data_IF_601455597015
#
_entry.id   IF_601455597015
#
_cell.length_a   1.000
_cell.length_b   1.000
_cell.length_c   1.000
_cell.angle_alpha   90.00
_cell.angle_beta   90.00
_cell.angle_gamma   90.00
#
_symmetry.space_group_name_H-M   'P 1'
#
loop_
_entity.id
_entity.type
_entity.pdbx_description
1 polymer ?
#
# COMPACT_ATOMS: atom_id res chain seq x y z
N UNK A 1 37.19 -52.42 -50.10
CA UNK A 1 37.25 -51.22 -50.11
C UNK A 1 35.87 -50.72 -49.37
N UNK A 2 36.15 -50.53 -48.20
CA UNK A 2 35.13 -50.00 -47.04
C UNK A 2 35.05 -48.58 -46.96
N UNK A 3 34.49 -47.88 -47.18
CA UNK A 3 34.06 -46.60 -46.82
C UNK A 3 33.56 -46.01 -45.42
N UNK A 4 33.68 -45.69 -44.57
CA UNK A 4 33.51 -45.47 -44.01
C UNK A 4 32.60 -44.14 -44.23
N UNK A 5 31.82 -43.91 -43.19
CA UNK A 5 31.04 -42.56 -43.10
C UNK A 5 31.57 -41.92 -41.63
N UNK A 6 32.09 -40.54 -41.73
CA UNK A 6 32.03 -40.15 -40.61
C UNK A 6 30.70 -39.24 -40.25
N UNK A 7 29.69 -39.17 -39.26
CA UNK A 7 28.59 -39.32 -38.86
C UNK A 7 29.28 -38.02 -37.87
N UNK A 8 29.13 -36.36 -38.48
CA UNK A 8 29.08 -35.31 -37.59
C UNK A 8 27.81 -34.91 -36.88
N UNK A 9 27.86 -35.16 -35.61
CA UNK A 9 26.83 -35.10 -34.78
C UNK A 9 26.70 -33.18 -34.31
N UNK A 10 25.98 -32.41 -34.62
CA UNK A 10 25.84 -30.77 -34.03
C UNK A 10 24.74 -31.05 -32.80
N UNK A 11 25.60 -31.13 -31.76
CA UNK A 11 24.92 -30.74 -30.36
C UNK A 11 25.35 -30.58 -29.50
N UNK A 12 25.99 -29.31 -29.14
CA UNK A 12 26.51 -29.18 -27.71
C UNK A 12 26.78 -27.38 -27.72
N UNK A 13 26.20 -26.24 -28.72
CA UNK A 13 26.55 -24.94 -28.52
C UNK A 13 25.27 -24.38 -28.15
N UNK A 14 24.13 -24.60 -28.09
CA UNK A 14 22.52 -23.65 -27.60
C UNK A 14 22.65 -23.54 -26.47
N UNK A 15 23.18 -24.66 -25.87
CA UNK A 15 22.02 -24.79 -24.20
C UNK A 15 23.47 -24.36 -23.03
N UNK A 16 24.59 -23.45 -23.39
CA UNK A 16 25.52 -22.49 -22.36
C UNK A 16 24.65 -21.08 -22.60
N UNK A 17 23.97 -20.27 -23.69
CA UNK A 17 23.26 -18.84 -23.62
C UNK A 17 22.32 -19.07 -23.36
N UNK A 18 21.54 -20.28 -23.57
CA UNK A 18 20.03 -20.34 -22.80
C UNK A 18 20.24 -20.56 -21.02
N UNK A 19 21.28 -21.02 -20.46
CA UNK A 19 21.39 -21.47 -19.23
C UNK A 19 21.81 -19.85 -18.73
N UNK A 20 23.08 -19.20 -19.14
CA UNK A 20 23.46 -17.55 -18.90
C UNK A 20 22.54 -16.90 -18.93
N UNK A 21 21.69 -16.76 -19.97
CA UNK A 21 20.11 -15.92 -19.98
C UNK A 21 19.05 -16.30 -18.99
N UNK A 22 18.85 -17.29 -18.37
CA UNK A 22 17.85 -17.97 -17.18
C UNK A 22 18.93 -17.54 -16.20
N UNK A 23 20.22 -17.96 -15.88
CA UNK A 23 20.82 -17.59 -14.83
C UNK A 23 20.78 -15.86 -14.37
N UNK A 24 20.69 -15.30 -15.79
CA UNK A 24 20.76 -14.10 -15.35
C UNK A 24 19.61 -12.99 -14.81
N UNK A 25 18.12 -13.84 -15.68
CA UNK A 25 17.73 -13.18 -15.23
C UNK A 25 16.90 -13.70 -13.79
N UNK A 26 17.23 -14.64 -13.35
CA UNK A 26 17.20 -15.38 -11.85
C UNK A 26 17.93 -14.16 -11.02
N UNK A 27 19.29 -13.86 -11.46
CA UNK A 27 19.69 -13.20 -10.44
C UNK A 27 19.42 -11.61 -10.46
N UNK A 28 19.22 -10.91 -11.81
CA UNK A 28 18.00 -9.66 -11.96
C UNK A 28 16.90 -10.05 -11.18
N UNK A 29 16.65 -11.09 -10.76
CA UNK A 29 15.41 -11.13 -9.93
C UNK A 29 15.49 -11.28 -8.55
N UNK A 30 16.67 -11.98 -8.60
CA UNK A 30 17.13 -12.23 -6.75
C UNK A 30 17.96 -11.45 -6.32
N UNK A 31 18.46 -10.63 -6.79
CA UNK A 31 19.44 -9.68 -6.21
C UNK A 31 19.21 -8.36 -5.59
N UNK A 32 17.86 -7.87 -6.60
CA UNK A 32 17.21 -7.03 -5.12
C UNK A 32 16.89 -7.47 -4.33
N UNK A 33 16.14 -8.88 -4.09
CA UNK A 33 15.44 -9.53 -3.04
C UNK A 33 17.03 -9.63 -1.85
N UNK A 34 17.93 -9.69 -1.96
CA UNK A 34 19.35 -9.86 -0.93
C UNK A 34 19.91 -8.77 -0.61
N UNK A 35 19.37 -7.58 -0.95
CA UNK A 35 20.06 -6.50 -0.93
C UNK A 35 19.07 -5.54 0.24
N UNK A 36 17.57 -5.83 -0.14
CA UNK A 36 16.91 -5.17 0.35
C UNK A 36 16.68 -5.46 2.22
N UNK A 37 16.69 -7.01 2.42
CA UNK A 37 16.33 -6.86 4.14
C UNK A 37 17.23 -6.56 5.08
N UNK A 38 18.10 -5.86 4.95
CA UNK A 38 19.17 -5.19 5.94
C UNK A 38 19.12 -3.91 6.18
N UNK A 39 18.64 -2.84 5.97
CA UNK A 39 17.78 -1.43 6.12
C UNK A 39 16.49 -1.18 6.31
N UNK A 40 15.69 -2.06 6.70
CA UNK A 40 13.92 -1.54 6.63
C UNK A 40 13.94 -1.05 7.50
N UNK A 41 12.87 0.16 7.87
CA UNK A 41 12.36 0.44 9.36
C UNK A 41 11.39 -0.80 9.37
N UNK A 42 11.18 -1.16 10.28
CA UNK A 42 9.69 -1.35 10.96
C UNK A 42 9.15 -1.33 11.01
N UNK A 43 7.67 -1.79 10.09
CA UNK A 43 6.45 -1.20 10.15
C UNK A 43 5.80 -0.40 10.72
N UNK A 44 6.32 -0.93 12.20
CA UNK A 44 5.85 -0.15 13.46
C UNK A 44 6.29 1.41 13.41
N UNK A 45 7.79 1.49 12.82
CA UNK A 45 8.40 2.97 12.74
C UNK A 45 7.28 3.68 11.48
N UNK A 46 6.93 3.08 10.41
CA UNK A 46 6.36 3.75 9.55
C UNK A 46 4.91 4.44 9.91
N UNK A 47 4.48 3.57 11.16
CA UNK A 47 2.88 4.42 11.44
C UNK A 47 3.31 5.24 12.62
N UNK A 48 2.75 6.97 12.00
CA UNK A 48 2.52 8.07 13.62
C UNK A 48 1.99 7.53 14.49
N UNK A 49 2.51 7.87 15.73
CA UNK A 49 2.00 7.58 17.01
C UNK A 49 1.11 8.09 17.64
N UNK A 50 0.50 8.87 16.89
CA UNK A 50 -0.60 9.77 17.14
C UNK A 50 -1.28 10.45 15.56
N UNK A 51 -2.66 10.37 15.02
CA UNK A 51 -2.61 11.50 14.32
C UNK A 51 -2.72 12.76 14.44
N UNK A 52 -2.38 13.32 12.99
CA UNK A 52 -2.25 15.03 12.99
C UNK A 52 -3.06 15.13 13.84
N UNK A 53 -3.54 17.09 13.77
CA UNK A 53 -4.63 17.99 13.55
C UNK A 53 -4.89 18.02 15.24
N UNK A 54 -6.01 18.25 15.77
CA UNK A 54 -6.45 18.66 16.92
C UNK A 54 -6.79 17.06 18.05
N UNK A 55 -6.70 17.18 18.96
CA UNK A 55 -6.86 16.22 20.31
C UNK A 55 -7.85 16.55 20.80
N UNK A 56 -7.96 15.73 21.92
CA UNK A 56 -6.65 14.29 22.57
C UNK A 56 -7.66 13.14 21.56
N UNK A 57 -6.71 12.45 20.82
CA UNK A 57 -6.64 11.69 20.32
C UNK A 57 -6.59 9.98 21.44
N UNK A 58 -7.96 9.12 21.44
CA UNK A 58 -7.17 7.76 21.83
C UNK A 58 -7.58 6.90 20.79
N UNK A 59 -6.33 5.72 21.31
CA UNK A 59 -6.10 4.41 20.60
C UNK A 59 -7.51 3.67 20.36
N UNK A 60 -8.13 3.66 19.47
CA UNK A 60 -9.60 2.60 19.24
C UNK A 60 -8.67 1.18 19.18
N UNK A 61 -9.25 -0.30 19.72
CA UNK A 61 -9.34 -1.42 19.37
C UNK A 61 -9.25 -1.61 17.64
N UNK A 62 -8.52 -2.45 16.91
CA UNK A 62 -8.76 -2.68 15.31
C UNK A 62 -9.85 -3.43 15.26
N UNK A 63 -10.98 -2.45 14.83
CA UNK A 63 -12.28 -3.63 14.17
C UNK A 63 -12.24 -3.93 12.82
N UNK A 64 -12.19 -5.47 12.70
CA UNK A 64 -12.03 -6.25 11.26
C UNK A 64 -12.90 -5.22 10.57
N UNK A 65 -13.52 -4.43 10.66
CA UNK A 65 -14.25 -3.30 9.56
C UNK A 65 -13.43 -2.70 8.72
N UNK A 66 -12.36 -2.30 9.25
CA UNK A 66 -11.35 -2.19 8.34
C UNK A 66 -10.28 -2.38 8.20
N UNK A 67 -10.15 -3.60 8.39
CA UNK A 67 -9.00 -4.52 8.59
C UNK A 67 -8.99 -5.23 7.14
N UNK A 68 -8.50 -3.98 5.85
CA UNK A 68 -8.37 -4.99 4.49
C UNK A 68 -7.07 -5.46 4.61
N UNK A 69 -7.51 -6.92 5.44
CA UNK A 69 -6.41 -8.32 5.03
C UNK A 69 -6.67 -8.39 3.66
N UNK A 70 -5.31 -8.13 3.27
CA UNK A 70 -4.52 -8.19 1.48
C UNK A 70 -4.95 -9.85 1.85
N UNK A 71 -5.73 -10.62 1.12
CA UNK A 71 -5.17 -11.90 0.93
C UNK A 71 -3.44 -12.28 0.34
N UNK A 72 -3.06 -12.70 1.27
CA UNK A 72 -1.81 -13.56 0.69
C UNK A 72 -0.82 -12.48 1.68
N UNK A 73 -0.88 -11.29 1.85
CA UNK A 73 -0.06 -10.67 3.25
C UNK A 73 -0.08 -11.52 4.77
N UNK A 74 1.11 -12.03 5.08
CA UNK A 74 1.35 -11.96 6.14
C UNK A 74 1.04 -11.44 7.62
N UNK A 75 0.88 -11.81 8.72
CA UNK A 75 0.37 -10.40 9.46
C UNK A 75 1.52 -9.83 10.38
N UNK A 76 2.68 -10.03 9.98
CA UNK A 76 4.13 -9.41 10.00
C UNK A 76 4.44 -8.12 9.45
N UNK A 77 4.07 -8.40 7.94
CA UNK A 77 3.93 -7.49 6.68
C UNK A 77 2.91 -6.58 7.12
N UNK A 78 1.52 -6.15 7.75
CA UNK A 78 0.89 -5.74 7.61
C UNK A 78 0.83 -5.07 9.31
N UNK A 79 0.76 -3.93 9.43
CA UNK A 79 0.85 -2.76 10.92
C UNK A 79 -0.90 -1.92 10.45
N UNK A 80 -1.35 -2.06 11.67
CA UNK A 80 -2.60 -0.74 11.29
C UNK A 80 -2.33 -0.16 12.69
N UNK A 81 -3.28 0.88 13.25
CA UNK A 81 -3.70 1.68 14.22
C UNK A 81 -4.87 2.37 13.68
N UNK A 82 -5.89 2.48 14.89
CA UNK A 82 -6.84 3.41 14.37
C UNK A 82 -6.88 4.26 16.01
N UNK A 83 -7.59 5.47 15.73
CA UNK A 83 -7.67 6.18 16.58
C UNK A 83 -8.95 6.78 16.62
N UNK A 84 -9.97 7.17 17.61
CA UNK A 84 -10.89 8.55 17.93
C UNK A 84 -11.03 9.81 18.69
N UNK A 85 -11.72 10.61 18.26
CA UNK A 85 -11.03 11.54 18.72
C UNK A 85 -12.28 12.10 20.09
N UNK A 86 -11.73 12.00 21.53
CA UNK A 86 -13.01 12.12 22.78
C UNK A 86 -13.84 13.02 22.95
N UNK A 87 -15.29 12.81 22.94
CA UNK A 87 -15.73 14.01 23.36
C UNK A 87 -16.87 14.15 23.11
N UNK A 88 -17.47 13.32 21.70
CA UNK A 88 -18.82 13.72 20.91
C UNK A 88 -18.97 12.18 20.34
N UNK A 89 -19.92 11.42 20.82
CA UNK A 89 -20.51 10.32 20.00
C UNK A 89 -21.33 10.29 19.08
N UNK A 90 -21.54 11.61 18.53
CA UNK A 90 -22.95 11.83 17.78
C UNK A 90 -22.25 12.08 16.39
N UNK A 91 -20.36 12.41 16.46
CA UNK A 91 -19.81 13.02 15.29
C UNK A 91 -18.48 12.21 15.62
N UNK A 92 -18.58 10.69 14.70
CA UNK A 92 -17.38 10.11 15.32
C UNK A 92 -16.29 10.44 14.77
N UNK A 93 -15.22 11.25 14.79
CA UNK A 93 -13.98 12.01 14.04
C UNK A 93 -13.36 10.55 14.15
N UNK A 94 -12.86 10.40 13.46
CA UNK A 94 -12.01 8.76 13.35
C UNK A 94 -11.04 8.97 12.74
N UNK A 95 -9.56 8.20 13.05
CA UNK A 95 -8.57 8.39 12.10
C UNK A 95 -8.29 6.81 12.11
N UNK A 96 -7.56 6.28 10.56
CA UNK A 96 -7.35 5.01 11.19
C UNK A 96 -6.13 5.14 9.88
N UNK A 97 -5.08 4.22 9.97
CA UNK A 97 -4.16 3.97 9.13
C UNK A 97 -3.78 2.58 8.82
N UNK A 98 -3.51 2.36 8.06
CA UNK A 98 -2.56 0.73 7.89
C UNK A 98 -1.67 1.06 6.80
N UNK A 99 -0.33 0.06 6.85
CA UNK A 99 0.73 0.20 5.80
C UNK A 99 1.12 -1.17 5.65
N UNK A 100 1.28 -1.48 4.78
CA UNK A 100 1.49 -3.21 4.05
C UNK A 100 2.51 -2.90 3.27
N UNK A 101 3.33 -4.32 3.62
CA UNK A 101 4.72 -4.66 2.97
C UNK A 101 4.27 -5.78 2.21
N UNK A 102 4.45 -5.29 0.58
CA UNK A 102 4.70 -6.35 0.12
C UNK A 102 5.94 -6.80 -0.60
N UNK A 103 6.21 -8.34 -0.99
CA UNK A 103 7.55 -9.25 -1.45
C UNK A 103 7.96 -8.41 -2.50
N UNK A 104 7.41 -7.34 -3.52
CA UNK A 104 7.86 -6.68 -4.25
C UNK A 104 7.17 -5.48 -4.63
N UNK A 105 7.68 -4.47 -5.37
CA UNK A 105 7.21 -3.26 -5.58
C UNK A 105 6.00 -3.48 -6.52
N UNK A 106 6.27 -4.68 -7.62
CA UNK A 106 5.09 -4.88 -8.56
C UNK A 106 4.05 -5.41 -7.62
N UNK A 107 4.05 -6.33 -6.93
CA UNK A 107 2.80 -6.61 -5.82
C UNK A 107 1.81 -5.84 -5.35
N UNK A 108 2.58 -4.57 -4.84
CA UNK A 108 2.03 -3.27 -4.03
C UNK A 108 1.36 -2.52 -5.52
N UNK A 109 1.87 -2.64 -6.32
CA UNK A 109 1.38 -1.83 -7.81
C UNK A 109 -0.10 -2.67 -7.76
N UNK A 110 0.01 -4.05 -7.77
CA UNK A 110 -1.08 -4.80 -8.49
C UNK A 110 -1.82 -4.56 -7.44
N UNK A 111 -2.34 -4.35 -5.96
CA UNK A 111 -2.89 -4.72 -5.10
C UNK A 111 -3.36 -3.12 -4.75
N UNK A 112 -2.93 -1.90 -4.97
CA UNK A 112 -3.29 -0.48 -5.37
C UNK A 112 -4.17 -0.48 -6.79
N UNK A 113 -3.69 -1.16 -7.62
CA UNK A 113 -4.61 -0.96 -9.07
C UNK A 113 -6.24 -1.51 -8.57
N UNK A 114 -6.17 -3.11 -7.43
CA UNK A 114 -7.45 -3.88 -7.16
C UNK A 114 -8.21 -2.81 -5.81
N UNK A 115 -7.93 -1.74 -5.96
CA UNK A 115 -7.77 -1.05 -4.61
C UNK A 115 -9.61 -1.58 -4.24
N UNK A 116 -9.81 -2.10 -2.85
CA UNK A 116 -11.23 -2.86 -2.65
C UNK A 116 -12.12 -1.11 -2.38
N UNK A 117 -11.64 -0.35 -2.32
CA UNK A 117 -12.36 1.22 -2.19
C UNK A 117 -13.20 1.63 -3.13
N UNK A 118 -12.58 1.47 -4.27
CA UNK A 118 -12.93 1.84 -6.07
C UNK A 118 -14.01 0.89 -6.51
N UNK A 119 -14.24 -0.16 -5.87
CA UNK A 119 -15.17 -1.11 -6.65
C UNK A 119 -16.46 -0.81 -5.83
N UNK A 120 -16.96 -0.04 -4.82
CA UNK A 120 -17.68 -0.04 -4.20
C UNK A 120 -18.91 0.51 -4.39
N UNK A 121 -19.99 0.10 -4.69
CA UNK A 121 -20.92 1.31 -4.81
C UNK A 121 -21.64 2.32 -4.08
N UNK A 122 -20.57 2.15 -2.57
CA UNK A 122 -20.66 3.44 -1.62
C UNK A 122 -19.53 4.35 -1.97
N UNK A 123 -18.85 4.36 -2.88
CA UNK A 123 -17.49 4.72 -3.07
C UNK A 123 -17.59 6.03 -4.40
N UNK A 124 -17.35 7.09 -3.68
CA UNK A 124 -17.45 8.22 -5.21
C UNK A 124 -16.19 8.26 -5.76
N UNK A 125 -15.96 8.50 -7.12
CA UNK A 125 -15.03 8.76 -8.16
C UNK A 125 -14.04 9.42 -7.09
N UNK A 126 -12.48 8.78 -7.47
CA UNK A 126 -11.54 9.60 -6.99
C UNK A 126 -11.38 11.49 -7.05
N UNK A 127 -10.91 11.50 -6.45
CA UNK A 127 -10.46 13.13 -6.06
C UNK A 127 -9.37 13.57 -6.75
N UNK A 128 -9.01 15.16 -6.40
CA UNK A 128 -7.60 15.50 -6.89
C UNK A 128 -7.09 16.01 -6.22
N UNK A 129 -6.05 15.90 -5.18
CA UNK A 129 -5.63 16.76 -3.77
C UNK A 129 -4.38 16.98 -3.98
N UNK A 130 -3.75 17.57 -3.68
CA UNK A 130 -2.05 17.74 -3.44
C UNK A 130 -2.05 16.84 -2.34
N UNK A 131 -1.41 16.25 -3.09
CA UNK A 131 -1.06 14.77 -2.81
C UNK A 131 0.39 14.77 -2.28
N UNK A 132 0.75 13.21 -2.08
CA UNK A 132 2.00 12.94 -1.78
C UNK A 132 3.36 13.43 -2.49
N UNK A 133 4.43 14.13 -2.37
CA UNK A 133 5.33 13.98 -3.30
C UNK A 133 6.46 13.01 -3.81
N UNK A 134 5.94 11.84 -2.57
CA UNK A 134 7.17 10.95 -2.57
C UNK A 134 6.53 9.38 -3.09
N UNK A 135 4.97 9.63 -2.75
CA UNK A 135 4.08 8.19 -3.66
C UNK A 135 4.41 8.38 -4.87
N UNK A 136 4.20 6.85 -5.50
CA UNK A 136 4.73 6.72 -6.65
C UNK A 136 3.61 6.32 -7.62
N UNK A 137 2.14 5.91 -6.62
CA UNK A 137 1.02 6.01 -7.29
C UNK A 137 0.12 6.38 -5.68
N UNK A 138 -0.80 7.72 -6.01
CA UNK A 138 -1.92 7.53 -4.81
C UNK A 138 -3.26 8.20 -5.54
N UNK A 139 -4.21 7.60 -4.49
CA UNK A 139 -6.12 7.66 -5.03
C UNK A 139 -6.54 8.14 -3.63
N UNK A 140 -7.20 9.33 -3.93
CA UNK A 140 -8.24 9.71 -2.64
C UNK A 140 -9.48 9.40 -2.95
N UNK A 141 -10.16 9.26 -2.71
CA UNK A 141 -11.76 9.28 -2.73
C UNK A 141 -12.49 9.12 -1.11
N UNK A 142 -13.65 9.54 -1.93
CA UNK A 142 -14.77 9.48 -0.47
C UNK A 142 -15.54 8.23 -0.53
N UNK A 143 -15.71 7.92 0.98
CA UNK A 143 -16.90 6.69 0.55
C UNK A 143 -18.22 7.36 1.74
N UNK A 144 -19.06 6.28 1.62
CA UNK A 144 -20.45 6.82 2.27
C UNK A 144 -20.74 5.23 3.02
N UNK A 145 -21.21 5.62 4.88
CA UNK A 145 -21.33 4.13 5.25
C UNK A 145 -22.44 3.89 4.92
N UNK A 146 -23.72 4.48 4.78
CA UNK A 146 -25.40 4.14 4.55
C UNK A 146 -25.44 4.45 3.77
N UNK A 147 -27.20 4.06 3.39
CA UNK A 147 -27.85 4.88 2.40
C UNK A 147 -28.16 6.16 2.51
N UNK A 148 -27.49 6.72 2.91
CA UNK A 148 -27.69 8.19 3.31
C UNK A 148 -27.47 8.53 2.04
N UNK A 149 -28.11 10.08 1.72
CA UNK A 149 -28.10 10.28 0.22
C UNK A 149 -27.49 11.79 0.32
N UNK A 150 -26.63 11.89 1.54
CA UNK A 150 -26.22 13.14 1.62
C UNK A 150 -24.27 13.42 2.33
N UNK A 151 -23.74 13.43 0.85
CA UNK A 151 -22.32 13.81 1.31
C UNK A 151 -21.50 12.83 1.70
N UNK A 152 -20.03 13.09 1.66
CA UNK A 152 -18.91 12.72 1.84
C UNK A 152 -18.63 12.66 3.71
N UNK A 153 -18.96 10.94 4.23
CA UNK A 153 -18.97 10.71 5.40
C UNK A 153 -17.74 10.49 5.92
N UNK A 154 -16.27 9.81 5.00
CA UNK A 154 -15.33 9.43 5.46
C UNK A 154 -14.10 9.51 4.19
N UNK A 155 -13.28 10.19 3.90
CA UNK A 155 -12.16 10.47 3.29
C UNK A 155 -11.18 9.79 3.70
N UNK A 156 -10.75 9.16 2.31
CA UNK A 156 -9.76 7.75 2.39
C UNK A 156 -8.65 8.21 1.20
N UNK A 157 -7.38 8.08 1.51
CA UNK A 157 -6.19 7.74 0.37
C UNK A 157 -5.50 6.81 0.87
N UNK A 158 -5.58 6.34 -0.49
CA UNK A 158 -4.26 5.18 -0.99
C UNK A 158 -3.20 5.82 -1.27
N UNK A 159 -2.02 5.37 -0.92
CA UNK A 159 -0.50 5.50 -1.38
C UNK A 159 0.35 4.69 -1.51
N UNK A 160 1.15 4.72 -2.20
CA UNK A 160 2.29 3.40 -2.63
C UNK A 160 3.80 4.08 -2.95
N UNK A 161 4.79 3.62 -2.23
CA UNK A 161 5.95 3.66 -2.09
C UNK A 161 6.53 2.63 -2.42
N UNK A 162 7.54 2.64 -3.45
CA UNK A 162 8.07 1.20 -4.09
C UNK A 162 7.23 0.12 -3.77
N UNK A 163 7.76 -1.18 -2.77
CA UNK A 163 6.92 -2.19 -2.05
C UNK A 163 5.99 -1.90 -0.83
N UNK A 164 5.77 -0.11 -0.76
CA UNK A 164 4.90 -0.28 0.48
C UNK A 164 3.84 0.85 0.55
N UNK A 165 2.62 -0.26 0.94
CA UNK A 165 0.78 0.39 0.48
C UNK A 165 0.54 1.13 1.85
N UNK A 166 0.11 2.19 1.76
CA UNK A 166 -0.51 3.25 3.25
C UNK A 166 -1.72 3.34 2.23
N UNK A 167 -2.43 2.88 3.58
CA UNK A 167 -3.78 3.69 3.70
C UNK A 167 -4.14 4.03 4.68
N UNK A 168 -4.88 5.33 4.41
CA UNK A 168 -5.05 6.40 5.62
C UNK A 168 -6.89 6.78 5.25
N UNK A 169 -7.85 6.41 6.41
CA UNK A 169 -8.57 6.89 6.63
C UNK A 169 -9.41 8.10 7.39
N UNK A 170 -9.99 8.57 7.30
CA UNK A 170 -10.58 9.87 8.33
C UNK A 170 -11.58 10.23 7.99
N UNK A 171 -13.32 10.20 8.90
CA UNK A 171 -14.22 10.65 9.04
C UNK A 171 -14.37 11.90 10.21
N UNK A 172 -15.08 12.59 9.80
CA UNK A 172 -15.47 14.05 10.53
C UNK A 172 -16.76 14.60 10.13
N UNK A 173 -17.38 15.10 11.36
CA UNK A 173 -18.33 16.08 10.95
C UNK A 173 -18.95 17.01 10.07
N UNK A 174 -17.65 17.31 10.16
CA UNK A 174 -17.32 18.71 8.48
C UNK A 174 -16.67 17.73 7.60
N UNK A 175 -16.57 17.90 6.40
CA UNK A 175 -15.97 17.57 5.11
C UNK A 175 -14.80 18.25 4.78
N UNK A 176 -14.63 19.62 5.11
CA UNK A 176 -13.09 20.22 4.94
C UNK A 176 -12.51 19.75 6.16
N UNK A 177 -12.56 19.92 7.10
CA UNK A 177 -11.74 19.49 8.25
C UNK A 177 -11.75 17.81 8.28
N UNK A 178 -12.21 17.14 7.60
CA UNK A 178 -11.71 15.87 7.44
C UNK A 178 -10.86 15.67 5.73
N UNK A 179 -10.96 16.92 5.61
CA UNK A 179 -10.08 16.48 3.85
C UNK A 179 -8.51 17.38 4.33
N UNK A 180 -8.62 18.34 5.45
CA UNK A 180 -7.56 18.69 5.70
C UNK A 180 -6.86 17.79 7.00
N UNK A 181 -7.10 17.45 7.58
CA UNK A 181 -6.56 16.14 8.34
C UNK A 181 -6.01 14.90 7.34
N UNK A 182 -6.80 14.50 6.86
CA UNK A 182 -6.04 13.76 4.96
C UNK A 182 -4.90 14.33 4.84
N UNK A 183 -4.99 15.55 4.34
CA UNK A 183 -3.76 16.04 3.82
C UNK A 183 -2.57 15.91 5.18
N UNK A 184 -2.89 16.28 5.96
CA UNK A 184 -1.86 15.95 7.25
C UNK A 184 -1.51 14.72 7.15
N UNK A 185 -2.05 13.91 7.09
CA UNK A 185 -1.69 12.49 7.69
C UNK A 185 -0.95 12.16 6.23
N UNK A 186 -1.17 12.56 4.83
CA UNK A 186 -0.39 12.35 3.94
C UNK A 186 1.02 13.28 4.16
N UNK A 187 1.31 14.07 4.73
CA UNK A 187 2.47 14.86 4.88
C UNK A 187 2.96 14.51 5.72
N UNK A 188 2.45 13.89 7.18
CA UNK A 188 3.13 12.99 8.19
C UNK A 188 3.37 11.97 7.81
N UNK A 189 3.06 10.82 6.69
CA UNK A 189 3.47 9.68 6.25
C UNK A 189 4.58 9.93 5.58
N UNK A 190 4.39 10.99 4.56
CA UNK A 190 5.77 11.54 3.63
C UNK A 190 7.11 11.50 4.40
N UNK A 191 7.17 11.88 5.96
CA UNK A 191 7.88 12.16 6.59
C UNK A 191 8.80 10.87 6.86
N UNK A 192 7.67 9.61 6.90
CA UNK A 192 8.06 8.35 7.49
C UNK A 192 8.54 7.22 6.68
N UNK A 193 7.83 7.71 5.73
CA UNK A 193 8.31 7.07 4.50
C UNK A 193 9.69 6.74 3.51
N UNK A 194 10.33 5.58 3.34
CA UNK A 194 11.59 5.58 2.44
C UNK A 194 11.07 6.46 1.02
N UNK A 195 12.81 6.97 0.75
CA UNK A 195 12.65 7.68 -0.39
C UNK A 195 12.55 6.70 -1.42
#
# INVERSE_FOLDING_TARGET
MTRHWIATRPGRVLSAGTAGLVLAAVLLWNVPLAGQWRGEPPLTQLLPQSPPGPGPWESAPTREDLYFSEPGLDEDEQKYRRFELHGRAILRHGFSQSVKRFDSPTWAWLAVRRSPAQDKPWSFPPVELAGSRKADDQSYTCLLYSDSVYGCERWYGQLRYGQYVVDIAVSGGEQAQALDLLQEAVLATDALMPA
#
